data_IF_990897710649
#
_entry.id   IF_990897710649
#
_cell.length_a   1.000
_cell.length_b   1.000
_cell.length_c   1.000
_cell.angle_alpha   90.00
_cell.angle_beta   90.00
_cell.angle_gamma   90.00
#
_symmetry.space_group_name_H-M   'P 1'
#
loop_
_entity.id
_entity.type
_entity.pdbx_description
1 polymer ?
#
# COMPACT_ATOMS: atom_id res chain seq x y z
N UNK A 1 0.48 53.99 -31.66
CA UNK A 1 0.98 52.77 -31.17
C UNK A 1 1.06 52.41 -30.08
N UNK A 2 0.75 50.82 -29.62
CA UNK A 2 0.20 50.65 -28.52
C UNK A 2 2.24 50.29 -27.62
N UNK A 3 2.23 50.69 -26.93
CA UNK A 3 3.74 50.74 -25.91
C UNK A 3 3.38 49.11 -25.45
N UNK A 4 3.92 48.35 -25.65
CA UNK A 4 3.97 46.89 -25.21
C UNK A 4 5.08 47.45 -23.95
N UNK A 5 4.40 46.82 -22.86
CA UNK A 5 5.00 46.53 -21.84
C UNK A 5 6.17 45.42 -21.47
N UNK A 6 7.21 45.60 -21.10
CA UNK A 6 8.24 44.43 -21.25
C UNK A 6 8.60 44.33 -19.64
N UNK A 7 8.50 42.41 -19.28
CA UNK A 7 8.74 42.41 -17.76
C UNK A 7 10.28 43.28 -17.48
N UNK A 8 10.31 43.94 -15.91
CA UNK A 8 11.63 44.20 -15.86
C UNK A 8 12.62 43.29 -15.01
N UNK A 9 13.95 43.14 -15.31
CA UNK A 9 14.66 42.46 -14.82
C UNK A 9 14.40 41.87 -12.96
N UNK A 10 14.03 43.02 -12.61
CA UNK A 10 13.58 43.21 -10.82
C UNK A 10 12.41 42.31 -10.81
N UNK A 11 11.07 41.98 -11.56
CA UNK A 11 10.17 41.48 -11.29
C UNK A 11 10.31 40.39 -11.60
N UNK A 12 11.09 39.81 -12.91
CA UNK A 12 11.95 38.85 -12.64
C UNK A 12 12.24 37.48 -11.27
N UNK A 13 13.26 37.96 -10.63
CA UNK A 13 14.03 37.85 -9.78
C UNK A 13 12.81 37.60 -8.52
N UNK A 14 12.14 38.39 -8.41
CA UNK A 14 10.98 38.49 -7.02
C UNK A 14 10.34 36.97 -7.70
N UNK A 15 9.90 37.31 -8.79
CA UNK A 15 8.87 35.99 -9.14
C UNK A 15 9.54 34.71 -9.16
N UNK A 16 10.76 34.63 -9.46
CA UNK A 16 11.89 33.09 -9.17
C UNK A 16 11.81 32.95 -7.75
N UNK A 17 12.13 33.71 -7.20
CA UNK A 17 12.44 33.72 -5.40
C UNK A 17 11.25 33.31 -4.84
N UNK A 18 9.83 34.12 -4.83
CA UNK A 18 8.61 33.43 -4.38
C UNK A 18 8.24 31.52 -5.09
N UNK A 19 8.60 31.34 -6.29
CA UNK A 19 8.52 30.44 -6.65
C UNK A 19 9.92 28.77 -6.20
N UNK A 20 10.62 29.80 -6.10
CA UNK A 20 11.97 28.54 -5.37
C UNK A 20 11.01 28.41 -3.56
N UNK A 21 10.78 29.38 -3.12
CA UNK A 21 10.14 29.16 -1.34
C UNK A 21 8.61 28.07 -1.48
N UNK A 22 7.88 28.13 -2.34
CA UNK A 22 6.93 27.57 -2.57
C UNK A 22 7.20 26.21 -2.45
N UNK A 23 7.84 26.17 -3.98
CA UNK A 23 8.28 24.35 -4.42
C UNK A 23 8.86 23.55 -3.13
N UNK A 24 9.81 24.24 -2.22
CA UNK A 24 10.33 23.19 -1.01
C UNK A 24 8.80 23.44 -0.33
N UNK A 25 8.00 23.60 -0.31
CA UNK A 25 6.99 23.16 1.19
C UNK A 25 5.92 22.05 -0.28
N UNK A 26 5.71 22.37 -1.86
CA UNK A 26 4.87 21.18 -2.48
C UNK A 26 5.48 20.24 -2.62
N UNK A 27 6.65 19.94 -2.90
CA UNK A 27 7.05 18.41 -2.93
C UNK A 27 7.09 17.20 -1.82
N UNK A 28 7.18 17.76 -0.75
CA UNK A 28 7.10 17.41 0.44
C UNK A 28 5.67 16.55 0.27
N UNK A 29 4.87 17.41 0.52
CA UNK A 29 3.61 17.28 0.49
C UNK A 29 3.24 16.60 -0.78
N UNK A 30 3.69 16.84 -2.17
CA UNK A 30 3.33 15.55 -3.50
C UNK A 30 3.43 14.60 -3.19
N UNK A 31 4.52 14.14 -2.26
CA UNK A 31 5.65 12.60 -2.54
C UNK A 31 4.83 12.19 -1.98
N UNK A 32 3.96 12.34 -0.43
CA UNK A 32 2.99 11.75 0.33
C UNK A 32 1.88 11.37 -0.34
N UNK A 33 0.91 12.24 -1.18
CA UNK A 33 -0.02 11.97 -1.69
C UNK A 33 -0.18 10.87 -2.53
N UNK A 34 0.92 11.09 -3.01
CA UNK A 34 1.61 9.95 -4.61
C UNK A 34 1.56 8.41 -3.87
N UNK A 35 2.19 8.79 -2.43
CA UNK A 35 2.11 6.94 -1.80
C UNK A 35 0.82 7.11 -1.28
N UNK A 36 -0.20 8.00 -0.73
CA UNK A 36 -1.53 7.23 -0.30
C UNK A 36 -2.62 7.01 -1.73
N UNK A 37 -2.10 8.28 -2.81
CA UNK A 37 -3.02 7.05 -4.24
C UNK A 37 -2.71 5.77 -4.62
N UNK A 38 -1.06 5.41 -4.42
CA UNK A 38 -0.80 4.04 -4.54
C UNK A 38 -1.56 3.21 -3.75
N UNK A 39 -1.26 3.28 -2.45
CA UNK A 39 -1.94 2.64 -0.94
C UNK A 39 -3.51 2.73 -1.30
N UNK A 40 -4.22 3.92 -1.89
CA UNK A 40 -5.36 3.19 -2.24
C UNK A 40 -5.89 2.16 -3.61
N UNK A 41 -4.99 2.31 -4.64
CA UNK A 41 -5.20 1.45 -5.83
C UNK A 41 -5.07 -0.29 -4.90
N UNK A 42 -4.11 -0.41 -4.03
CA UNK A 42 -4.09 -1.53 -3.28
C UNK A 42 -5.38 -1.68 -2.61
N UNK A 43 -5.53 -0.49 -1.65
CA UNK A 43 -6.64 -0.76 -0.85
C UNK A 43 -7.99 -1.74 -1.80
N UNK A 44 -7.95 -0.93 -2.50
CA UNK A 44 -9.07 -1.40 -3.55
C UNK A 44 -9.16 -2.54 -4.19
N UNK A 45 -8.26 -3.18 -4.73
CA UNK A 45 -7.62 -4.56 -4.76
C UNK A 45 -7.84 -5.55 -3.90
N UNK A 46 -6.97 -5.14 -2.82
CA UNK A 46 -7.31 -5.99 -1.81
C UNK A 46 -9.05 -5.90 -1.13
N UNK A 47 -9.43 -4.87 -1.18
CA UNK A 47 -11.50 -5.27 -1.30
C UNK A 47 -11.75 -6.08 -2.13
N UNK A 48 -11.65 -5.93 -3.18
CA UNK A 48 -12.30 -6.63 -4.29
C UNK A 48 -11.33 -8.21 -4.18
N UNK A 49 -10.80 -8.49 -3.76
CA UNK A 49 -9.85 -10.16 -3.53
C UNK A 49 -10.18 -10.33 -2.02
N UNK A 50 -10.68 -9.59 -1.04
CA UNK A 50 -11.61 -10.38 0.15
C UNK A 50 -12.89 -10.57 -0.36
N UNK A 51 -13.66 -9.43 -1.11
CA UNK A 51 -14.98 -10.24 -1.19
C UNK A 51 -15.02 -10.95 -2.30
N UNK A 52 -14.03 -11.52 -2.85
CA UNK A 52 -14.23 -12.58 -3.93
C UNK A 52 -13.62 -13.95 -3.31
N UNK A 53 -12.91 -13.62 -2.00
CA UNK A 53 -12.50 -15.17 -1.05
C UNK A 53 -13.87 -15.64 -0.39
N UNK A 54 -14.54 -14.29 0.06
CA UNK A 54 -16.24 -14.97 0.48
C UNK A 54 -16.94 -15.79 -0.60
N UNK A 55 -17.21 -15.07 -1.41
CA UNK A 55 -17.90 -15.99 -2.63
C UNK A 55 -17.63 -16.93 -3.07
N UNK A 56 -16.36 -16.93 -3.18
CA UNK A 56 -15.66 -18.49 -3.54
C UNK A 56 -15.40 -19.29 -1.94
N UNK A 57 -15.39 -18.85 -1.07
CA UNK A 57 -16.38 -19.51 0.66
C UNK A 57 -17.32 -20.18 0.26
N UNK A 58 -18.38 -19.88 -0.02
CA UNK A 58 -19.79 -19.63 -0.16
C UNK A 58 -20.14 -20.62 -1.14
N UNK A 59 -19.42 -20.69 -2.01
CA UNK A 59 -19.47 -22.14 -3.52
C UNK A 59 -18.76 -23.19 -3.16
N UNK A 60 -17.62 -22.95 -2.34
CA UNK A 60 -16.54 -24.66 -2.27
C UNK A 60 -15.88 -25.08 -0.80
N UNK A 61 -16.98 -23.91 0.16
CA UNK A 61 -16.31 -24.46 1.89
C UNK A 61 -14.66 -24.24 2.28
N UNK A 62 -14.02 -23.62 1.26
CA UNK A 62 -12.73 -23.28 1.32
C UNK A 62 -12.25 -22.52 0.72
N UNK A 63 -11.36 -21.41 1.37
CA UNK A 63 -10.36 -19.95 0.89
C UNK A 63 -9.31 -20.75 -0.47
N UNK A 64 -9.01 -20.17 -1.41
CA UNK A 64 -7.66 -19.90 -1.98
C UNK A 64 -6.28 -19.40 -2.08
N UNK A 65 -5.22 -19.65 -2.26
CA UNK A 65 -4.13 -18.79 -2.61
C UNK A 65 -3.96 -18.34 -3.90
N UNK A 66 -4.86 -18.80 -4.76
CA UNK A 66 -4.94 -18.20 -6.19
C UNK A 66 -5.91 -17.22 -6.39
N UNK A 67 -5.13 -16.19 -6.94
CA UNK A 67 -6.43 -15.29 -8.05
C UNK A 67 -6.69 -15.68 -9.02
N UNK A 68 -6.34 -16.88 -9.72
CA UNK A 68 -7.01 -17.29 -11.10
C UNK A 68 -8.42 -17.82 -10.66
N UNK A 69 -8.46 -18.68 -9.48
CA UNK A 69 -9.93 -19.16 -9.18
C UNK A 69 -11.02 -17.86 -8.63
N UNK A 70 -10.85 -16.83 -8.50
CA UNK A 70 -11.80 -15.82 -7.90
C UNK A 70 -12.25 -15.43 -9.21
N UNK A 71 -13.29 -14.83 -9.14
CA UNK A 71 -14.41 -14.32 -10.24
C UNK A 71 -14.38 -12.36 -10.08
N UNK A 72 -12.82 -12.64 -10.46
CA UNK A 72 -12.04 -10.98 -10.43
C UNK A 72 -11.82 -10.75 -11.65
N UNK A 73 -11.34 -11.62 -12.54
CA UNK A 73 -10.61 -11.18 -13.83
C UNK A 73 -9.30 -10.67 -14.03
N UNK A 74 -8.50 -10.69 -13.02
CA UNK A 74 -7.24 -10.38 -12.81
C UNK A 74 -6.09 -10.63 -13.75
N UNK A 75 -6.25 -12.22 -14.56
CA UNK A 75 -5.83 -12.97 -15.32
C UNK A 75 -5.78 -12.30 -16.39
N UNK A 76 -6.18 -11.55 -17.01
CA UNK A 76 -6.81 -10.58 -18.11
C UNK A 76 -5.92 -9.18 -18.20
N UNK A 77 -5.26 -8.59 -16.36
CA UNK A 77 -4.27 -7.82 -16.34
C UNK A 77 -3.03 -7.17 -16.24
N UNK A 78 -2.46 -8.53 -16.68
CA UNK A 78 -1.26 -8.47 -16.77
C UNK A 78 -0.35 -8.00 -15.19
N UNK A 79 0.67 -9.05 -14.32
CA UNK A 79 0.93 -8.57 -13.19
C UNK A 79 0.54 -9.96 -12.25
N UNK A 80 -0.07 -10.80 -12.80
CA UNK A 80 -0.54 -12.20 -12.28
C UNK A 80 0.79 -12.85 -12.45
N UNK A 81 1.64 -13.33 -11.19
CA UNK A 81 2.93 -14.06 -11.15
C UNK A 81 2.45 -15.65 -10.19
N UNK A 82 2.94 -16.42 -10.85
CA UNK A 82 2.85 -18.02 -9.75
C UNK A 82 4.11 -18.08 -9.25
N UNK A 83 4.21 -18.56 -8.10
CA UNK A 83 5.51 -18.96 -7.37
C UNK A 83 5.49 -20.54 -7.68
N UNK A 84 6.35 -21.06 -7.41
CA UNK A 84 6.83 -22.40 -7.35
C UNK A 84 5.82 -23.16 -6.51
N UNK A 85 5.77 -22.47 -5.34
CA UNK A 85 4.16 -23.97 -4.55
C UNK A 85 2.80 -23.21 -4.95
N UNK A 86 3.14 -23.04 -6.22
CA UNK A 86 1.84 -22.56 -7.00
C UNK A 86 0.05 -21.71 -6.39
N UNK A 87 1.23 -20.71 -5.58
CA UNK A 87 0.42 -19.28 -4.66
C UNK A 87 0.63 -18.49 -5.98
N UNK A 88 -0.27 -17.69 -6.15
CA UNK A 88 -0.01 -16.28 -6.86
C UNK A 88 -0.41 -15.38 -6.37
N UNK A 89 0.50 -14.03 -6.72
CA UNK A 89 1.00 -12.53 -6.14
C UNK A 89 0.41 -11.91 -7.48
N UNK A 90 -0.63 -11.00 -7.61
CA UNK A 90 -0.50 -9.82 -8.26
C UNK A 90 0.05 -8.58 -8.00
N UNK A 91 0.73 -8.05 -8.92
CA UNK A 91 1.69 -7.07 -9.08
C UNK A 91 0.56 -5.63 -9.16
N UNK A 92 0.48 -4.74 -8.80
CA UNK A 92 -0.12 -3.75 -9.18
C UNK A 92 -0.18 -2.90 -10.44
N UNK A 93 1.11 -2.52 -10.74
CA UNK A 93 2.38 -1.94 -11.58
C UNK A 93 3.47 -2.85 -12.48
N UNK A 94 3.60 -3.81 -11.96
CA UNK A 94 5.16 -4.66 -12.06
C UNK A 94 4.22 -6.43 -12.61
N UNK A 95 5.09 -6.97 -13.36
CA UNK A 95 4.95 -7.64 -14.04
C UNK A 95 5.62 -9.26 -13.43
N UNK A 96 5.73 -9.17 -12.29
CA UNK A 96 6.81 -9.95 -11.27
C UNK A 96 7.87 -9.12 -10.06
N UNK A 97 8.22 -10.53 -9.39
CA UNK A 97 9.51 -9.80 -9.04
C UNK A 97 10.70 -9.64 -8.95
N UNK A 98 11.21 -9.62 -10.45
CA UNK A 98 12.11 -9.01 -11.50
C UNK A 98 11.79 -7.90 -11.34
N UNK A 99 10.59 -7.73 -11.96
CA UNK A 99 9.99 -5.98 -12.74
C UNK A 99 8.93 -5.90 -11.68
N UNK A 100 8.71 -5.26 -10.33
CA UNK A 100 7.66 -5.27 -9.77
C UNK A 100 7.28 -4.20 -9.73
N UNK A 101 7.83 -2.81 -10.65
CA UNK A 101 6.88 -1.44 -10.99
C UNK A 101 6.99 -0.86 -9.28
N UNK A 102 6.71 -0.02 -9.58
CA UNK A 102 6.63 1.40 -8.12
C UNK A 102 5.20 1.20 -7.60
N UNK A 103 4.78 0.48 -7.04
CA UNK A 103 2.89 -0.69 -6.76
C UNK A 103 3.36 -1.32 -5.47
N UNK A 104 2.46 -2.73 -5.81
CA UNK A 104 2.02 -3.60 -4.64
C UNK A 104 2.89 -4.70 -5.44
N UNK A 105 3.24 -5.54 -4.22
CA UNK A 105 2.41 -6.99 -4.49
C UNK A 105 1.46 -7.52 -3.54
N UNK A 106 0.73 -7.93 -4.48
CA UNK A 106 -0.63 -8.51 -3.42
C UNK A 106 -0.70 -9.87 -3.28
N UNK A 107 -1.31 -10.65 -2.61
CA UNK A 107 -1.28 -12.04 -1.94
C UNK A 107 -2.35 -12.25 -1.41
N UNK A 108 -2.38 -13.97 -0.86
CA UNK A 108 -3.45 -14.23 0.21
C UNK A 108 -2.74 -15.08 1.22
N UNK A 109 -2.38 -14.96 2.59
CA UNK A 109 -2.22 -15.10 3.42
C UNK A 109 -2.40 -16.22 4.38
N UNK A 110 -2.63 -17.09 5.24
CA UNK A 110 -2.92 -17.49 6.06
C UNK A 110 -2.61 -17.92 7.61
N UNK A 111 -3.06 -17.55 8.43
CA UNK A 111 -2.74 -17.35 9.80
C UNK A 111 -2.44 -18.90 10.47
N UNK A 112 -2.11 -19.61 11.01
CA UNK A 112 -2.17 -20.85 11.84
C UNK A 112 -3.14 -21.12 12.05
N UNK A 113 -4.32 -20.37 12.17
CA UNK A 113 -5.85 -20.94 12.69
C UNK A 113 -6.78 -20.89 11.60
N UNK A 114 -6.18 -20.94 10.20
CA UNK A 114 -6.62 -20.66 9.17
C UNK A 114 -7.20 -19.31 8.64
N UNK A 115 -6.98 -18.35 9.49
CA UNK A 115 -7.47 -17.19 9.38
C UNK A 115 -7.16 -16.97 7.88
N UNK A 116 -7.99 -15.74 7.26
CA UNK A 116 -7.31 -15.89 5.52
C UNK A 116 -7.63 -14.01 5.44
N UNK A 117 -6.12 -13.65 4.94
CA UNK A 117 -5.73 -11.90 4.78
C UNK A 117 -5.52 -11.96 3.53
N UNK A 118 -6.10 -10.86 2.88
CA UNK A 118 -4.95 -10.27 1.63
C UNK A 118 -4.17 -9.18 2.27
N UNK A 119 -2.72 -9.35 1.59
CA UNK A 119 -1.68 -8.83 2.18
C UNK A 119 -1.79 -8.07 0.54
N UNK A 120 -1.06 -6.87 0.78
CA UNK A 120 -0.15 -6.13 -0.24
C UNK A 120 1.17 -5.44 0.45
N UNK A 121 2.04 -5.82 -0.42
CA UNK A 121 3.78 -5.65 0.31
C UNK A 121 3.91 -4.65 -0.63
N UNK A 122 3.92 -3.39 0.09
CA UNK A 122 5.19 -2.24 -0.98
C UNK A 122 6.13 -3.02 -1.66
N UNK A 123 6.18 -2.65 -2.99
CA UNK A 123 7.50 -3.21 -3.50
C UNK A 123 7.91 -2.10 -4.65
N UNK A 124 9.62 -1.79 -5.39
CA UNK A 124 9.86 -1.03 -6.14
C UNK A 124 9.69 0.49 -5.26
N UNK A 125 10.14 0.52 -4.36
CA UNK A 125 10.50 1.84 -3.33
C UNK A 125 11.64 1.68 -2.82
N UNK A 126 12.62 2.32 -3.01
CA UNK A 126 13.50 2.92 -1.84
C UNK A 126 13.49 2.89 -0.70
N UNK A 127 12.22 3.49 -0.61
CA UNK A 127 11.90 4.76 0.32
C UNK A 127 10.93 3.77 1.56
N UNK A 128 10.09 3.20 0.83
CA UNK A 128 8.51 2.52 1.49
C UNK A 128 8.93 1.14 1.19
N UNK A 129 8.54 0.22 2.27
CA UNK A 129 8.15 -1.35 2.65
C UNK A 129 7.31 -1.62 3.46
N UNK A 130 6.55 -0.78 3.60
CA UNK A 130 5.41 -1.41 4.46
C UNK A 130 4.52 -2.73 4.10
N UNK A 131 3.82 -3.14 4.86
CA UNK A 131 2.65 -4.00 4.41
C UNK A 131 0.88 -3.42 4.88
N UNK A 132 0.20 -3.69 3.91
CA UNK A 132 -1.13 -3.77 3.92
C UNK A 132 -1.59 -4.68 3.65
N UNK A 133 -2.87 -4.63 5.42
CA UNK A 133 -2.92 -6.32 5.86
C UNK A 133 -4.79 -6.20 6.00
N UNK A 134 -5.85 -7.25 5.20
CA UNK A 134 -7.08 -7.05 4.94
C UNK A 134 -7.58 -8.30 5.65
N UNK A 135 -7.96 -8.34 7.04
CA UNK A 135 -8.88 -9.66 6.87
C UNK A 135 -9.59 -9.61 6.36
N UNK A 136 -9.67 -11.50 5.62
CA UNK A 136 -11.30 -12.10 4.83
C UNK A 136 -12.63 -11.34 5.63
N UNK A 137 -13.84 -11.09 5.23
CA UNK A 137 -15.14 -10.73 5.35
C UNK A 137 -15.12 -9.30 5.76
N UNK A 138 -15.60 -8.84 7.05
CA UNK A 138 -15.72 -7.08 7.21
C UNK A 138 -14.26 -6.88 8.04
N UNK A 139 -12.97 -7.17 7.14
CA UNK A 139 -11.91 -6.16 8.11
C UNK A 139 -11.22 -5.06 7.48
N UNK A 140 -11.37 -4.47 8.73
CA UNK A 140 -10.62 -2.94 8.40
C UNK A 140 -9.00 -3.20 8.03
N UNK A 141 -8.55 -2.09 7.20
CA UNK A 141 -7.58 -2.28 6.87
C UNK A 141 -6.10 -2.26 7.96
N UNK A 142 -4.58 -2.56 7.51
CA UNK A 142 -3.81 -2.09 8.60
C UNK A 142 -2.50 -1.76 8.14
N UNK A 143 -1.92 -1.25 8.04
CA UNK A 143 -0.71 -0.61 7.68
C UNK A 143 0.30 -1.02 9.13
N UNK A 144 1.12 -1.38 8.47
CA UNK A 144 2.08 -2.19 9.25
C UNK A 144 3.76 -1.93 8.56
N UNK A 145 4.60 -1.41 9.81
CA UNK A 145 5.82 -1.41 9.12
C UNK A 145 6.52 -2.17 8.85
N UNK A 146 7.15 -2.83 8.19
CA UNK A 146 8.11 -3.97 8.03
C UNK A 146 9.67 -4.50 8.75
N UNK A 147 10.21 -3.01 8.21
CA UNK A 147 11.47 -2.86 8.75
C UNK A 147 11.89 -1.74 10.18
N UNK A 148 11.10 -1.33 10.84
CA UNK A 148 10.70 -0.68 11.81
C UNK A 148 11.40 0.98 10.79
N UNK A 149 11.95 0.91 9.65
CA UNK A 149 12.03 2.30 8.94
C UNK A 149 11.25 3.35 9.49
N UNK A 150 11.92 4.54 9.67
CA UNK A 150 11.18 5.78 9.99
C UNK A 150 10.31 6.34 9.09
N UNK A 151 10.67 5.98 8.04
CA UNK A 151 9.65 6.56 6.83
C UNK A 151 8.23 5.40 6.66
N UNK A 152 8.19 4.47 6.86
CA UNK A 152 7.57 2.95 6.94
C UNK A 152 6.66 3.25 8.62
N UNK A 153 7.57 4.01 9.91
CA UNK A 153 6.49 4.02 10.86
C UNK A 153 5.88 5.20 10.49
N UNK A 154 6.23 6.71 10.13
CA UNK A 154 5.49 7.87 10.45
C UNK A 154 4.43 7.60 9.36
N UNK A 155 4.83 6.98 8.14
CA UNK A 155 3.39 7.07 7.27
C UNK A 155 2.16 6.22 7.59
N UNK A 156 2.35 4.84 8.11
CA UNK A 156 1.47 4.38 9.27
C UNK A 156 0.72 5.08 10.19
N UNK A 157 1.71 5.30 10.83
CA UNK A 157 1.18 6.54 11.80
C UNK A 157 0.54 7.62 11.40
N UNK A 158 0.76 8.36 10.10
CA UNK A 158 -0.45 9.14 9.67
C UNK A 158 -2.03 8.67 9.10
N UNK A 159 -1.20 7.63 8.33
CA UNK A 159 -2.68 6.88 8.01
C UNK A 159 -3.87 6.40 9.12
N UNK A 160 -3.66 5.67 10.00
CA UNK A 160 -4.00 5.37 11.02
C UNK A 160 -4.36 6.53 12.14
N UNK A 161 -3.92 7.67 12.22
CA UNK A 161 -4.09 9.24 13.02
C UNK A 161 -3.56 8.98 14.22
N UNK A 162 -2.52 8.17 14.47
CA UNK A 162 -2.18 8.23 15.95
C UNK A 162 -0.60 9.06 15.72
N UNK A 163 -0.21 9.44 16.98
CA UNK A 163 0.83 9.98 17.48
C UNK A 163 2.22 9.34 18.00
N UNK A 164 2.11 8.14 17.89
CA UNK A 164 3.06 7.02 18.75
C UNK A 164 2.98 5.41 18.00
N UNK A 165 4.14 5.27 17.75
CA UNK A 165 3.92 4.07 17.30
C UNK A 165 3.20 2.52 18.04
N UNK A 166 3.35 2.94 19.14
CA UNK A 166 2.37 2.10 20.01
C UNK A 166 0.83 2.19 20.34
N UNK A 167 0.70 3.18 19.27
CA UNK A 167 -0.90 3.03 19.18
C UNK A 167 -1.14 3.07 17.83
N UNK A 168 -0.20 2.26 17.49
CA UNK A 168 -0.54 1.75 15.78
C UNK A 168 -1.56 0.56 16.36
N UNK A 169 -2.43 0.45 15.08
CA UNK A 169 -3.51 -0.87 15.27
C UNK A 169 -1.65 -2.32 15.30
N UNK A 170 -2.32 -3.11 16.45
CA UNK A 170 -1.63 -4.32 16.22
C UNK A 170 -1.96 -5.50 14.89
N UNK A 171 -0.50 -5.98 14.80
CA UNK A 171 -0.98 -6.86 13.52
C UNK A 171 -1.63 -7.86 13.16
N UNK A 172 -2.87 -8.13 12.85
CA UNK A 172 -4.01 -8.79 12.74
C UNK A 172 -3.66 -10.35 12.28
N UNK A 173 -2.24 -10.56 11.95
CA UNK A 173 -2.38 -11.85 11.40
C UNK A 173 -1.13 -12.51 13.05
N UNK A 174 -1.02 -11.91 13.68
CA UNK A 174 -0.15 -11.71 14.88
C UNK A 174 -1.04 -12.47 15.77
N UNK A 175 -1.24 -13.71 16.55
CA UNK A 175 -2.23 -13.73 17.87
C UNK A 175 -2.04 -13.26 18.80
N UNK A 176 -3.00 -12.65 19.75
CA UNK A 176 -3.06 -11.37 20.86
C UNK A 176 -2.05 -12.33 21.99
N UNK A 177 -1.77 -13.33 22.03
CA UNK A 177 -0.71 -13.35 23.41
C UNK A 177 0.47 -13.53 23.18
N UNK A 178 1.00 -13.11 21.46
CA UNK A 178 2.40 -13.03 21.15
C UNK A 178 2.18 -11.58 20.65
N UNK A 179 1.24 -10.98 21.08
CA UNK A 179 1.33 -9.65 20.55
C UNK A 179 2.00 -8.80 21.80
N UNK A 180 1.53 -9.09 23.53
CA UNK A 180 1.22 -8.85 25.17
C UNK A 180 3.10 -9.06 25.06
N UNK A 181 3.62 -9.74 23.57
CA UNK A 181 5.07 -10.20 24.68
C UNK A 181 5.96 -9.39 23.66
N UNK A 182 5.17 -8.50 22.74
CA UNK A 182 6.28 -7.42 21.96
C UNK A 182 6.34 -5.89 23.00
N UNK A 183 5.08 -5.88 23.30
CA UNK A 183 5.04 -4.20 23.90
C UNK A 183 5.46 -4.52 25.13
N UNK A 184 6.17 -5.95 25.64
CA UNK A 184 6.48 -5.70 27.03
C UNK A 184 8.24 -5.70 27.13
N UNK A 185 9.00 -5.46 26.06
CA UNK A 185 10.52 -5.20 25.96
C UNK A 185 11.44 -4.05 25.64
#
# INVERSE_FOLDING_TARGET
MKHKKGFTLMELIFVVLIVAVLSTIAVRTYVKVQERAKMSDAANMMAQGAAAQERFFLKRNAYTNKWSYLDIGVENKGGLFKNEDLSEVYYTKGTGPENPGDGFAVDFEFDYYRRGFVVAQRVGSDKYTYKLVRPFGRGQLYCIPVYESEADVNFCMDYAGVDAMADLPPNPMVPIPQQIRLDTK
#
